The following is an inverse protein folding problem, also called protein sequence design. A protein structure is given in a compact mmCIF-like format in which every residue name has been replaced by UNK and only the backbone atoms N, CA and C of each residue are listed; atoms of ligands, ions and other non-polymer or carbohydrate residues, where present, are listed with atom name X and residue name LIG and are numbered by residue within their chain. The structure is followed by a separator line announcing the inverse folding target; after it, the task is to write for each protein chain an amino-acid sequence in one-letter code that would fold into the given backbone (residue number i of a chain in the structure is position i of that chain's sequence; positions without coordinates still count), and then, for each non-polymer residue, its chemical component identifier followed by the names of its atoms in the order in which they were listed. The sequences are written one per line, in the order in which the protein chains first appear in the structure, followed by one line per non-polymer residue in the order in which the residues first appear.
data_IF_850711739801
#
_entry.id   IF_850711739801
#
_cell.length_a   1.000
_cell.length_b   1.000
_cell.length_c   1.000
_cell.angle_alpha   90.00
_cell.angle_beta   90.00
_cell.angle_gamma   90.00
#
_symmetry.space_group_name_H-M   'P 1'
#
loop_
_entity.id
_entity.type
_entity.pdbx_description
1 polymer ?
#
# COMPACT_ATOMS: atom_id res chain seq x y z
N UNK A 1 17.09 -0.03 -5.12
CA UNK A 1 16.39 0.15 -4.64
C UNK A 1 15.41 -1.06 -3.23
N UNK A 2 16.53 -1.97 -2.44
CA UNK A 2 16.52 -2.47 -1.70
C UNK A 2 15.61 -1.65 -0.49
N UNK A 3 16.57 -0.34 -0.14
CA UNK A 3 15.52 0.74 0.99
C UNK A 3 14.01 0.90 1.10
N UNK A 4 14.21 1.31 0.04
CA UNK A 4 12.70 2.13 -0.62
C UNK A 4 11.15 0.88 -0.32
N UNK A 5 12.15 -0.14 -0.60
CA UNK A 5 10.75 -1.25 -0.70
C UNK A 5 10.25 -1.89 0.36
N UNK A 6 11.58 -2.09 1.35
CA UNK A 6 11.62 -3.07 2.62
C UNK A 6 11.46 -2.29 3.96
N UNK A 7 11.70 -0.35 3.95
CA UNK A 7 12.27 0.38 5.14
C UNK A 7 10.70 1.31 4.83
N UNK A 8 10.04 1.17 5.85
CA UNK A 8 8.76 2.03 6.53
C UNK A 8 9.16 3.43 6.13
N UNK A 9 10.42 4.11 6.67
CA UNK A 9 10.51 5.38 6.71
C UNK A 9 10.89 6.30 5.16
N UNK A 10 10.68 5.28 4.00
CA UNK A 10 10.87 5.33 2.86
C UNK A 10 9.48 5.34 1.89
N UNK A 11 8.85 4.97 2.64
CA UNK A 11 7.34 5.18 2.09
C UNK A 11 6.73 6.22 3.12
N UNK A 12 5.48 6.64 2.15
CA UNK A 12 4.00 7.57 2.70
C UNK A 12 2.66 7.08 2.09
N UNK A 13 2.30 7.25 3.24
CA UNK A 13 0.80 6.49 2.65
C UNK A 13 0.09 8.19 2.52
N UNK A 14 -0.36 7.67 1.08
CA UNK A 14 -0.82 8.68 0.11
C UNK A 14 -2.38 8.43 -0.31
N UNK A 15 -3.45 9.35 -0.72
CA UNK A 15 -4.81 9.12 -1.80
C UNK A 15 -4.40 9.73 -3.06
N UNK A 16 -4.02 8.41 -4.03
CA UNK A 16 -4.32 9.44 -5.29
C UNK A 16 -5.00 9.10 -5.51
N UNK A 17 -5.40 10.36 -6.57
CA UNK A 17 -6.55 10.70 -7.20
C UNK A 17 -6.56 10.09 -8.85
N UNK A 18 -7.37 9.29 -9.20
CA UNK A 18 -7.69 8.52 -11.04
C UNK A 18 -8.37 9.01 -11.56
N UNK A 19 -8.44 9.67 -12.60
CA UNK A 19 -9.51 10.27 -13.61
C UNK A 19 -9.94 8.86 -14.74
N UNK A 20 -10.61 8.68 -14.57
CA UNK A 20 -10.96 7.42 -15.19
C UNK A 20 -11.40 7.91 -16.91
N UNK A 21 -10.58 7.66 -17.76
CA UNK A 21 -10.48 7.37 -19.00
C UNK A 21 -11.18 6.58 -20.00
N UNK A 22 -11.75 6.89 -21.21
CA UNK A 22 -12.32 5.68 -22.14
C UNK A 22 -11.63 4.66 -21.82
N UNK A 23 -10.37 4.80 -21.96
CA UNK A 23 -9.20 3.67 -22.10
C UNK A 23 -9.41 2.51 -20.92
N UNK A 24 -9.55 3.30 -19.95
CA UNK A 24 -9.60 2.51 -18.56
C UNK A 24 -11.17 1.57 -18.71
N UNK A 25 -12.39 2.54 -19.02
CA UNK A 25 -13.57 1.35 -19.30
C UNK A 25 -13.52 0.59 -20.12
N UNK A 26 -13.23 0.29 -21.15
CA UNK A 26 -12.50 -0.39 -22.33
C UNK A 26 -11.79 -1.59 -21.55
N UNK A 27 -10.94 -1.50 -20.62
CA UNK A 27 -10.02 -2.18 -20.63
C UNK A 27 -10.19 -2.78 -19.14
N UNK A 28 -11.14 -2.26 -18.14
CA UNK A 28 -11.58 -3.12 -17.05
C UNK A 28 -10.15 -3.15 -16.43
N UNK A 29 -9.62 -1.54 -16.07
CA UNK A 29 -8.55 -1.82 -15.17
C UNK A 29 -8.12 0.04 -14.64
N UNK A 30 -6.97 0.42 -13.82
CA UNK A 30 -6.59 1.55 -13.91
C UNK A 30 -5.02 1.68 -13.54
N UNK A 31 -4.23 2.03 -14.60
CA UNK A 31 -2.64 1.84 -14.28
C UNK A 31 -2.11 2.96 -13.41
N UNK A 32 -1.47 2.17 -12.40
CA UNK A 32 -0.97 3.09 -11.69
C UNK A 32 0.28 3.64 -11.44
N UNK A 33 0.51 4.14 -11.25
CA UNK A 33 2.37 5.31 -11.11
C UNK A 33 3.12 4.16 -10.64
N UNK A 34 4.32 3.59 -11.27
CA UNK A 34 5.48 2.96 -10.57
C UNK A 34 6.32 3.51 -9.21
N UNK A 35 6.31 4.56 -8.72
CA UNK A 35 6.04 4.97 -7.58
C UNK A 35 5.40 4.17 -6.37
N UNK A 36 4.21 3.69 -6.79
CA UNK A 36 3.43 2.72 -5.88
C UNK A 36 3.87 1.33 -5.85
N UNK A 37 3.97 1.40 -3.69
CA UNK A 37 4.42 -0.15 -3.78
C UNK A 37 3.71 -1.50 -3.57
N UNK A 38 2.21 -0.44 -2.85
CA UNK A 38 0.93 -1.85 -2.84
C UNK A 38 0.24 -0.22 -2.33
N UNK A 39 -1.39 -1.01 -2.90
CA UNK A 39 -2.80 -0.52 -2.65
C UNK A 39 -3.21 -1.02 -1.62
N UNK A 40 -3.76 -0.87 -1.12
CA UNK A 40 -4.53 -0.44 0.16
C UNK A 40 -6.20 -0.89 0.33
N UNK A 41 -6.86 0.14 -0.32
CA UNK A 41 -7.98 -0.18 -1.13
C UNK A 41 -8.50 1.15 -1.89
N UNK A 42 -9.44 1.21 -3.01
CA UNK A 42 -10.43 1.97 -3.46
C UNK A 42 -11.29 2.54 -2.90
N UNK A 43 -11.51 3.75 -2.23
CA UNK A 43 -12.90 4.20 -1.48
C UNK A 43 -14.07 4.44 -2.18
N UNK A 44 -14.98 3.83 -1.63
CA UNK A 44 -16.77 3.88 -2.65
C UNK A 44 -16.66 5.53 -2.65
N UNK A 45 -17.45 5.51 -4.07
CA UNK A 45 -17.53 6.72 -4.54
C UNK A 45 -18.82 6.84 -4.06
N UNK A 46 -19.29 7.87 -2.64
CA UNK A 46 -20.28 7.93 -2.47
C UNK A 46 -21.49 8.07 -3.30
N UNK A 47 -22.52 7.38 -4.00
CA UNK A 47 -23.28 7.94 -4.82
C UNK A 47 -24.55 8.99 -4.30
N UNK A 48 -23.93 10.76 -4.58
CA UNK A 48 -24.62 11.70 -3.93
C UNK A 48 -26.20 11.37 -3.76
N UNK A 49 -26.97 10.14 -4.73
CA UNK A 49 -28.29 10.09 -5.06
C UNK A 49 -28.74 9.44 -3.82
N UNK A 50 -28.00 8.70 -2.48
CA UNK A 50 -28.65 8.33 -1.41
C UNK A 50 -28.85 9.50 -0.38
N UNK A 51 -28.53 10.98 -0.77
CA UNK A 51 -28.76 12.24 -0.40
C UNK A 51 -30.07 12.93 -0.84
N UNK A 52 -30.48 12.58 -2.06
CA UNK A 52 -31.58 13.26 -3.09
C UNK A 52 -32.97 12.19 -2.79
N UNK A 53 -33.08 11.19 -1.76
CA UNK A 53 -33.96 10.48 -1.83
C UNK A 53 -34.68 10.53 -0.10
N UNK A 54 -33.72 11.65 0.44
CA UNK A 54 -33.89 11.53 2.00
C UNK A 54 -35.66 12.30 2.52
N UNK A 55 -36.02 12.85 1.34
CA UNK A 55 -37.26 12.97 2.34
C UNK A 55 -38.51 11.87 1.80
N UNK A 56 -38.49 11.52 0.66
CA UNK A 56 -39.17 10.22 -0.22
C UNK A 56 -38.86 8.93 0.17
N UNK A 57 -37.91 8.56 0.97
CA UNK A 57 -37.29 7.32 0.87
C UNK A 57 -38.69 6.56 1.85
N UNK A 58 -39.21 5.30 1.55
CA UNK A 58 -39.70 4.50 2.46
C UNK A 58 -39.37 4.21 4.36
N UNK A 59 -38.05 4.26 3.97
CA UNK A 59 -37.11 4.07 5.62
C UNK A 59 -37.91 5.61 6.66
N UNK A 60 -37.72 6.81 5.69
CA UNK A 60 -38.05 8.02 6.26
C UNK A 60 -39.65 7.81 6.71
N UNK A 61 -40.37 7.71 6.00
CA UNK A 61 -41.95 7.57 6.10
C UNK A 61 -42.51 6.23 7.27
N UNK A 62 -41.56 5.12 6.99
CA UNK A 62 -41.74 3.99 7.91
C UNK A 62 -41.00 5.00 9.43
N UNK A 63 -40.42 5.28 9.65
CA UNK A 63 -39.72 5.90 10.73
C UNK A 63 -40.73 7.26 11.36
N UNK A 64 -41.09 7.79 10.36
CA UNK A 64 -42.33 8.55 10.63
C UNK A 64 -44.22 7.74 11.37
N UNK A 65 -44.11 6.78 10.24
CA UNK A 65 -45.06 6.15 11.17
C UNK A 65 -45.00 5.42 12.18
N UNK A 66 -43.48 4.93 12.58
CA UNK A 66 -43.48 4.49 14.07
C UNK A 66 -43.02 5.39 14.75
N UNK A 67 -42.77 6.69 14.54
CA UNK A 67 -42.28 7.73 15.93
C UNK A 67 -43.89 8.08 16.85
N UNK A 68 -44.98 7.52 16.08
CA UNK A 68 -46.13 7.58 16.65
C UNK A 68 -46.68 6.87 17.69
N UNK A 69 -45.95 5.57 17.81
CA UNK A 69 -46.16 4.67 18.85
C UNK A 69 -44.67 4.12 19.72
N UNK A 70 -43.84 5.14 20.22
CA UNK A 70 -42.84 4.97 20.78
C UNK A 70 -43.82 4.98 22.30
N UNK A 71 -43.96 3.55 22.90
CA UNK A 71 -43.87 3.52 24.30
C UNK A 71 -42.47 2.23 24.94
N UNK A 72 -42.29 2.35 25.80
CA UNK A 72 -40.99 2.21 26.18
C UNK A 72 -40.60 0.69 26.12
N UNK A 73 -41.51 -0.21 25.61
CA UNK A 73 -41.45 -1.33 25.42
C UNK A 73 -41.47 -1.77 23.69
N UNK A 74 -41.55 -0.71 22.82
CA UNK A 74 -41.17 -0.84 21.38
C UNK A 74 -40.00 -0.11 20.69
N UNK A 75 -39.06 0.82 21.52
CA UNK A 75 -37.75 0.63 21.90
C UNK A 75 -36.94 -0.72 20.96
N UNK A 76 -36.93 -1.36 22.09
CA UNK A 76 -36.32 -3.07 22.07
C UNK A 76 -36.55 -3.73 20.73
N UNK A 77 -37.39 -3.67 20.42
CA UNK A 77 -38.32 -4.33 19.63
C UNK A 77 -37.92 -3.19 17.68
N UNK A 78 -37.98 -1.98 18.02
CA UNK A 78 -37.59 -1.41 17.02
C UNK A 78 -35.99 -1.43 16.71
N UNK A 79 -35.25 -1.25 17.92
CA UNK A 79 -33.50 -1.73 17.89
C UNK A 79 -33.30 -2.98 16.98
N UNK A 80 -34.73 -3.93 17.76
CA UNK A 80 -33.72 -4.95 16.86
C UNK A 80 -34.32 -5.24 15.06
N UNK A 81 -35.33 -4.61 14.79
CA UNK A 81 -35.84 -4.26 13.23
C UNK A 81 -34.87 -3.20 12.72
N UNK A 82 -34.11 -2.51 13.14
CA UNK A 82 -33.00 -1.80 12.95
C UNK A 82 -31.90 -2.77 12.59
N UNK A 83 -31.50 -3.79 13.11
CA UNK A 83 -30.57 -4.97 13.10
C UNK A 83 -30.67 -5.48 11.88
N UNK A 84 -31.85 -6.46 12.22
CA UNK A 84 -32.22 -7.20 11.14
C UNK A 84 -32.25 -6.02 9.13
N UNK A 85 -32.80 -5.31 9.50
CA UNK A 85 -32.26 -4.13 8.03
C UNK A 85 -30.93 -3.93 7.92
N UNK A 86 -30.12 -3.41 8.90
CA UNK A 86 -28.36 -3.52 8.59
C UNK A 86 -27.90 -5.22 8.06
N UNK A 87 -28.81 -6.23 8.76
CA UNK A 87 -27.96 -7.44 8.31
C UNK A 87 -28.28 -8.18 6.80
N UNK A 88 -29.44 -7.33 6.82
CA UNK A 88 -30.31 -7.83 5.24
C UNK A 88 -29.17 -6.83 4.09
N UNK A 89 -28.99 -5.71 4.58
CA UNK A 89 -28.65 -4.58 3.83
C UNK A 89 -27.28 -5.59 3.51
N UNK A 90 -26.34 -5.39 4.90
CA UNK A 90 -24.96 -6.33 4.34
C UNK A 90 -25.29 -7.43 3.67
N UNK A 91 -25.68 -8.56 3.70
CA UNK A 91 -26.42 -9.41 2.76
C UNK A 91 -26.05 -9.53 1.27
N UNK A 92 -27.20 -8.15 1.17
CA UNK A 92 -27.12 -7.58 -0.06
C UNK A 92 -25.81 -6.71 -0.73
N UNK A 93 -25.02 -6.29 0.04
CA UNK A 93 -24.30 -5.32 -0.09
C UNK A 93 -23.14 -6.41 -0.65
N UNK A 94 -23.20 -6.21 -2.61
CA UNK A 94 -21.77 -7.06 -3.11
C UNK A 94 -20.94 -5.38 -3.26
N UNK A 95 -19.74 -6.27 -2.27
CA UNK A 95 -18.45 -4.78 -1.95
C UNK A 95 -17.60 -5.13 -3.13
N UNK A 96 -17.01 -4.44 -4.00
CA UNK A 96 -16.32 -4.70 -5.41
C UNK A 96 -14.99 -5.09 -4.46
N UNK A 97 -14.68 -6.42 -5.37
CA UNK A 97 -13.26 -6.78 -4.98
C UNK A 97 -12.21 -5.80 -5.29
N UNK A 98 -10.99 -5.64 -4.82
CA UNK A 98 -9.88 -5.30 -6.06
C UNK A 98 -8.99 -6.11 -5.97
N UNK A 99 -8.32 -6.12 -7.17
CA UNK A 99 -7.04 -6.88 -7.12
C UNK A 99 -5.80 -5.55 -7.58
N UNK A 100 -4.34 -6.07 -7.10
CA UNK A 100 -3.30 -5.18 -7.90
C UNK A 100 -2.10 -6.34 -7.99
N UNK A 101 -1.81 -5.76 -8.81
CA UNK A 101 -0.58 -6.41 -9.27
C UNK A 101 1.25 -4.97 -9.34
N UNK A 102 1.65 -5.52 -8.74
CA UNK A 102 3.48 -4.63 -8.52
C UNK A 102 3.50 -4.36 -9.88
N UNK A 103 3.82 -5.72 -10.86
CA UNK A 103 4.56 -5.80 -11.63
C UNK A 103 3.88 -5.54 -13.05
N UNK A 104 2.80 -5.37 -13.13
CA UNK A 104 1.56 -4.73 -14.20
C UNK A 104 1.45 -3.17 -13.90
N UNK A 105 1.64 -2.53 -13.28
CA UNK A 105 1.14 -1.40 -12.41
C UNK A 105 -0.39 -1.05 -12.69
N UNK A 106 -0.90 -2.51 -12.23
CA UNK A 106 -2.28 -2.10 -12.60
C UNK A 106 -3.55 -2.12 -10.98
N UNK A 107 -4.37 -1.80 -10.92
CA UNK A 107 -5.20 -2.21 -9.94
C UNK A 107 -6.43 -2.43 -11.00
N UNK A 108 -6.91 -3.72 -10.79
CA UNK A 108 -8.44 -4.08 -10.98
C UNK A 108 -9.33 -4.24 -10.36
N UNK A 109 -10.66 -3.52 -10.62
CA UNK A 109 -11.66 -3.51 -9.69
C UNK A 109 -12.52 -4.12 -10.03
N UNK A 110 -13.69 -5.57 -9.41
CA UNK A 110 -14.52 -6.18 -9.66
C UNK A 110 -15.64 -5.51 -9.71
N UNK A 111 -16.26 -4.72 -10.97
CA UNK A 111 -17.35 -4.41 -10.78
C UNK A 111 -17.72 -3.86 -12.73
N UNK A 112 -18.94 -3.58 -12.87
CA UNK A 112 -19.30 -3.17 -14.15
C UNK A 112 -18.95 -1.40 -14.35
N UNK A 113 -18.01 -2.10 -15.26
CA UNK A 113 -17.18 -0.52 -15.17
C UNK A 113 -17.98 0.05 -16.51
N UNK A 114 -18.63 -0.46 -17.36
CA UNK A 114 -19.51 0.48 -18.33
C UNK A 114 -20.52 1.25 -17.87
N UNK A 115 -21.56 0.32 -16.98
CA UNK A 115 -22.37 0.67 -16.46
C UNK A 115 -22.36 2.14 -14.81
N UNK A 116 -21.01 1.55 -14.20
CA UNK A 116 -20.78 2.04 -12.78
C UNK A 116 -19.75 3.68 -13.35
N UNK A 117 -19.10 3.69 -14.08
CA UNK A 117 -18.20 5.40 -14.26
C UNK A 117 -18.17 5.78 -15.78
N UNK A 118 -18.28 6.96 -15.56
CA UNK A 118 -18.55 7.59 -17.02
C UNK A 118 -17.14 8.45 -16.95
N UNK A 119 -16.87 9.25 -17.90
CA UNK A 119 -15.34 9.47 -18.37
C UNK A 119 -15.29 10.80 -17.82
N UNK A 120 -14.16 11.14 -16.79
CA UNK A 120 -14.02 12.00 -15.82
C UNK A 120 -14.20 11.85 -14.70
N UNK A 121 -15.00 10.90 -14.03
CA UNK A 121 -14.80 10.41 -12.68
C UNK A 121 -13.90 10.21 -12.14
N UNK A 122 -13.82 10.20 -10.58
CA UNK A 122 -12.42 10.50 -9.92
C UNK A 122 -12.30 8.97 -8.69
N UNK A 123 -11.12 8.36 -9.20
CA UNK A 123 -11.24 7.16 -8.24
C UNK A 123 -10.08 7.81 -7.25
N UNK A 124 -10.95 7.60 -5.71
CA UNK A 124 -9.56 8.05 -4.54
C UNK A 124 -9.05 6.29 -4.33
N UNK A 125 -7.56 6.27 -4.66
CA UNK A 125 -6.94 5.00 -4.48
C UNK A 125 -6.32 5.45 -3.10
N UNK A 126 -5.95 4.80 -1.74
CA UNK A 126 -5.20 4.20 -1.00
C UNK A 126 -4.03 3.61 -1.39
N UNK A 127 -3.02 4.14 -1.42
CA UNK A 127 -1.80 3.59 -1.83
C UNK A 127 -0.29 4.11 -0.71
N UNK A 128 0.58 2.86 -0.67
CA UNK A 128 1.55 3.27 -0.38
C UNK A 128 2.79 3.44 -1.40
N UNK A 129 3.03 4.90 -1.27
CA UNK A 129 3.89 5.17 -2.66
C UNK A 129 5.67 5.49 -2.17
N UNK A 130 6.61 5.50 -2.96
CA UNK A 130 7.76 5.76 -2.57
C UNK A 130 7.79 7.27 -2.13
N UNK A 131 8.90 7.49 -1.30
CA UNK A 131 9.37 9.23 -0.88
C UNK A 131 10.32 9.46 -1.89
N UNK A 132 9.78 10.42 -2.62
CA UNK A 132 10.74 11.09 -3.65
C UNK A 132 11.85 11.66 -3.08
N UNK A 133 13.49 11.50 -3.17
CA UNK A 133 14.56 11.72 -2.64
C UNK A 133 14.91 13.18 -2.92
N UNK A 134 14.83 13.61 -4.22
CA UNK A 134 14.63 14.85 -4.85
C UNK A 134 14.17 15.93 -4.07
N UNK A 135 12.68 15.29 -3.83
CA UNK A 135 11.92 16.62 -3.03
C UNK A 135 12.46 16.31 -0.84
N UNK A 136 12.88 14.99 -0.30
CA UNK A 136 12.94 14.53 0.79
C UNK A 136 14.61 14.52 0.96
N UNK A 137 15.40 15.33 1.18
CA UNK A 137 16.69 14.49 1.34
C UNK A 137 17.13 13.87 2.38
N UNK A 138 16.13 14.11 3.45
CA UNK A 138 16.42 13.54 4.59
C UNK A 138 16.82 11.83 4.76
N UNK A 139 15.69 11.22 3.57
CA UNK A 139 15.99 9.74 3.70
C UNK A 139 17.46 9.50 3.07
N UNK A 140 18.41 10.42 2.97
CA UNK A 140 19.91 9.43 2.24
C UNK A 140 20.43 9.86 3.90
N UNK A 141 19.54 10.26 5.12
CA UNK A 141 20.10 10.31 6.40
C UNK A 141 19.97 9.02 7.50
N UNK A 142 19.57 8.44 6.70
CA UNK A 142 18.88 6.34 7.29
C UNK A 142 20.13 6.42 8.00
N UNK A 143 20.16 5.90 9.35
CA UNK A 143 20.85 5.01 9.82
C UNK A 143 21.28 3.30 8.67
N UNK A 144 20.66 2.75 8.01
CA UNK A 144 20.14 1.35 7.49
C UNK A 144 20.80 1.76 6.28
N UNK A 145 20.85 2.85 5.83
CA UNK A 145 20.66 3.29 4.21
C UNK A 145 22.62 3.71 4.39
N UNK A 146 23.03 4.56 5.49
CA UNK A 146 24.66 4.04 5.55
C UNK A 146 25.40 2.92 5.68
N UNK A 147 25.04 2.57 6.67
CA UNK A 147 25.50 1.06 6.74
C UNK A 147 25.83 0.12 5.75
N UNK A 148 24.37 0.19 5.27
CA UNK A 148 24.33 -1.09 3.94
C UNK A 148 25.26 -0.55 2.59
N UNK A 149 25.50 1.15 2.65
CA UNK A 149 26.57 1.82 1.48
C UNK A 149 27.40 1.71 1.73
N UNK A 150 27.78 1.68 2.77
CA UNK A 150 29.40 1.27 3.35
C UNK A 150 29.76 0.08 3.41
N UNK A 151 28.75 -1.06 3.61
CA UNK A 151 29.50 -2.40 3.49
C UNK A 151 29.75 -2.66 1.92
N UNK A 152 28.44 -2.33 1.28
CA UNK A 152 28.49 -2.12 -0.30
C UNK A 152 29.75 -1.85 -0.78
N UNK A 153 30.27 -0.39 -0.17
CA UNK A 153 31.42 -0.31 -0.54
C UNK A 153 32.38 -0.87 -0.50
N UNK A 154 32.41 -1.72 0.95
CA UNK A 154 33.92 -2.37 1.55
C UNK A 154 34.18 -3.48 0.83
N UNK A 155 33.03 -4.05 0.34
CA UNK A 155 32.47 -5.07 -0.71
C UNK A 155 33.31 -5.07 -2.24
N UNK A 156 33.00 -3.74 -2.55
CA UNK A 156 33.64 -3.60 -3.90
C UNK A 156 35.22 -3.07 -3.69
N UNK A 157 35.48 -2.67 -2.61
CA UNK A 157 36.97 -3.00 -2.94
C UNK A 157 37.81 -4.07 -2.65
N UNK A 158 37.03 -4.86 -1.31
CA UNK A 158 37.51 -6.26 -1.12
C UNK A 158 37.45 -7.00 -2.87
N UNK A 159 36.61 -6.87 -3.77
CA UNK A 159 36.46 -7.65 -5.23
C UNK A 159 37.27 -7.09 -6.05
N UNK A 160 37.77 -5.69 -5.69
CA UNK A 160 39.09 -5.26 -6.63
C UNK A 160 40.38 -5.70 -6.01
N UNK A 161 40.64 -5.73 -4.16
CA UNK A 161 41.81 -6.19 -3.63
C UNK A 161 42.07 -7.63 -3.90
N UNK A 162 41.16 -8.70 -4.22
CA UNK A 162 41.27 -9.56 -4.18
C UNK A 162 41.65 -10.30 -5.32
N UNK A 163 41.47 -9.44 -6.74
CA UNK A 163 42.22 -9.69 -7.81
C UNK A 163 43.75 -9.72 -7.93
N UNK A 164 44.53 -8.88 -6.54
CA UNK A 164 46.41 -9.04 -7.17
C UNK A 164 46.47 -9.84 -5.66
N UNK A 165 45.52 -10.84 -5.45
CA UNK A 165 46.22 -12.06 -4.56
C UNK A 165 47.27 -12.32 -5.30
N UNK A 166 48.86 -12.26 -4.29
CA UNK A 166 50.17 -13.15 -4.69
C UNK A 166 50.69 -11.78 -5.22
N UNK A 167 50.25 -10.70 -5.48
CA UNK A 167 51.10 -9.43 -5.40
C UNK A 167 51.99 -8.88 -3.95
N UNK A 168 52.96 -9.14 -3.76
CA UNK A 168 53.87 -8.41 -2.71
C UNK A 168 54.05 -6.91 -3.18
N UNK A 169 53.91 -6.23 -1.99
CA UNK A 169 54.30 -4.78 -1.86
C UNK A 169 55.45 -4.49 -1.28
N UNK A 170 56.28 -3.90 -1.79
CA UNK A 170 57.58 -3.39 -1.82
C UNK A 170 57.57 -3.90 0.18
N UNK A 171 58.68 -4.19 1.17
CA UNK A 171 58.60 -4.35 2.23
C UNK A 171 57.91 -6.00 2.58
N UNK A 172 57.51 -6.37 1.65
CA UNK A 172 57.00 -8.37 1.90
C UNK A 172 55.79 -8.49 2.60
N UNK A 173 54.62 -6.82 2.26
CA UNK A 173 53.53 -7.14 2.90
C UNK A 173 52.16 -7.71 1.72
N UNK A 174 51.81 -8.71 1.66
CA UNK A 174 50.31 -9.28 1.30
C UNK A 174 49.39 -8.70 1.14
N UNK A 175 48.73 -8.39 -0.27
CA UNK A 175 47.56 -7.69 0.13
C UNK A 175 46.14 -8.72 0.54
N UNK A 176 45.81 -8.99 1.81
CA UNK A 176 44.53 -9.59 1.64
C UNK A 176 43.21 -8.95 1.66
N UNK A 177 42.80 -9.15 0.22
CA UNK A 177 41.65 -8.94 -0.35
C UNK A 177 40.22 -9.65 0.21
N UNK A 178 41.03 -10.90 0.13
CA UNK A 178 39.66 -12.20 0.53
C UNK A 178 39.01 -11.64 1.94
N UNK A 179 39.68 -11.95 2.73
CA UNK A 179 39.33 -11.62 4.08
C UNK A 179 38.11 -10.45 4.73
N UNK A 180 39.07 -9.40 3.51
CA UNK A 180 37.79 -8.11 2.95
C UNK A 180 36.59 -8.42 2.81
N UNK A 181 36.77 -9.16 1.43
CA UNK A 181 35.21 -9.49 1.09
C UNK A 181 34.52 -9.81 1.80
N UNK A 182 35.20 -11.35 2.70
CA UNK A 182 34.40 -12.39 3.08
C UNK A 182 33.75 -11.40 4.77
N UNK A 183 34.27 -10.56 5.16
CA UNK A 183 33.41 -9.75 6.27
C UNK A 183 32.28 -9.00 5.65
N UNK A 184 32.98 -8.33 4.39
CA UNK A 184 32.01 -7.37 3.88
C UNK A 184 30.39 -8.09 3.50
N UNK A 185 30.82 -9.28 2.81
CA UNK A 185 29.36 -9.95 2.76
C UNK A 185 28.47 -10.37 4.10
N UNK A 186 29.63 -11.00 5.06
CA UNK A 186 28.60 -11.29 6.67
C UNK A 186 28.42 -10.12 6.85
N UNK A 187 28.92 -8.67 6.91
CA UNK A 187 28.11 -7.28 7.49
C UNK A 187 26.61 -7.43 6.44
N UNK A 188 27.10 -7.24 5.00
CA UNK A 188 25.56 -7.34 4.49
C UNK A 188 24.67 -8.20 4.50
N UNK A 189 24.92 -8.87 5.15
CA UNK A 189 23.61 -10.29 5.25
C UNK A 189 23.43 -10.04 6.73
N UNK A 190 23.66 -9.75 7.59
CA UNK A 190 23.66 -9.15 9.04
C UNK A 190 22.57 -8.16 9.31
N UNK A 191 22.75 -7.32 8.08
CA UNK A 191 22.11 -6.31 7.74
C UNK A 191 20.45 -6.20 6.92
N UNK A 192 20.59 -7.11 6.48
CA UNK A 192 19.85 -7.52 5.12
C UNK A 192 18.91 -8.01 6.71
N UNK A 193 19.17 -9.04 7.40
CA UNK A 193 18.14 -10.14 8.21
C UNK A 193 17.85 -9.13 9.52
N UNK A 194 18.50 -8.36 9.91
CA UNK A 194 18.15 -6.58 10.64
C UNK A 194 17.13 -5.87 10.22
N UNK A 195 17.24 -5.61 8.81
CA UNK A 195 15.87 -4.99 8.26
C UNK A 195 14.68 -5.55 7.93
N UNK A 196 14.57 -7.13 7.62
CA UNK A 196 13.68 -7.55 7.50
C UNK A 196 13.11 -7.69 9.32
N UNK A 197 13.91 -7.77 10.17
CA UNK A 197 13.16 -8.09 11.15
C UNK A 197 12.74 -6.72 11.83
N UNK A 198 13.62 -5.55 11.77
CA UNK A 198 12.84 -4.46 12.36
C UNK A 198 12.11 -3.76 11.40
N UNK A 199 11.96 -3.52 10.12
CA UNK A 199 11.55 -2.65 9.72
C UNK A 199 10.29 -2.38 8.64
N UNK A 200 10.08 -4.08 8.52
CA UNK A 200 9.43 -4.68 7.81
C UNK A 200 8.06 -4.17 8.20
N UNK A 201 7.13 -3.53 7.53
CA UNK A 201 5.82 -3.12 7.60
C UNK A 201 5.16 -4.34 8.39
N UNK A 202 4.59 -4.10 9.48
CA UNK A 202 3.44 -5.51 10.01
C UNK A 202 2.97 -6.00 8.84
N UNK A 203 2.80 -7.22 8.53
CA UNK A 203 2.14 -7.62 7.87
C UNK A 203 1.05 -7.71 7.64
N UNK A 204 0.30 -6.67 6.94
CA UNK A 204 -1.11 -6.36 7.17
C UNK A 204 -1.94 -7.20 6.98
N UNK A 205 -2.31 -7.77 8.49
CA UNK A 205 -2.94 -9.03 8.40
C UNK A 205 -4.57 -8.63 7.87
N UNK A 206 -4.72 -9.18 7.01
CA UNK A 206 -6.30 -9.08 6.36
C UNK A 206 -6.96 -10.38 7.24
N UNK A 207 -6.84 -9.72 8.66
CA UNK A 207 -7.43 -10.97 9.27
C UNK A 207 -9.36 -10.42 8.81
N UNK A 208 -9.61 -11.37 7.64
CA UNK A 208 -11.18 -11.32 7.82
C UNK A 208 -12.40 -10.46 6.53
#
# INVERSE_FOLDING_TARGET
EYFQEYHFDGVEKVFTKHEITAGNIANEYVNTDDSIISVVRVLPIPSFDSFSGGFFNEEYQLRLNDLNNFSGSSLIQWSMSLRNFAEIEQLFQIAPQMMWNRKQDRVYLECDWAGKFTVGDILVIEAYKILDPSTWPQVWNDMFLKQYATALIKRQWGENLKKFTGVQLPGGISLDGKTIYDEAVEELRAIEEQVSLRYELPADGFIG
#
